data_IF_452292978731
#
_entry.id   IF_452292978731
#
_cell.length_a   1.000
_cell.length_b   1.000
_cell.length_c   1.000
_cell.angle_alpha   90.00
_cell.angle_beta   90.00
_cell.angle_gamma   90.00
#
_symmetry.space_group_name_H-M   'P 1'
#
loop_
_entity.id
_entity.type
_entity.pdbx_description
1 polymer ?
#
# COMPACT_ATOMS: atom_id res chain seq x y z
N UNK A 1 17.00 -0.50 48.65
CA UNK A 1 16.10 -0.34 48.11
C UNK A 1 16.23 0.96 46.59
N UNK A 2 15.50 0.59 45.69
CA UNK A 2 16.14 0.76 44.39
C UNK A 2 15.86 2.32 44.21
N UNK A 3 16.94 3.04 43.38
CA UNK A 3 16.86 4.35 42.77
C UNK A 3 15.62 4.54 41.82
N UNK A 4 14.37 4.65 41.15
CA UNK A 4 13.55 4.70 39.49
C UNK A 4 13.76 5.76 39.04
N UNK A 5 14.82 5.38 37.87
CA UNK A 5 15.00 6.71 37.28
C UNK A 5 14.34 6.64 35.91
N UNK A 6 12.98 7.89 36.20
CA UNK A 6 12.20 8.07 35.14
C UNK A 6 12.55 8.34 34.12
N UNK A 7 13.06 7.79 32.74
CA UNK A 7 12.97 8.38 31.31
C UNK A 7 12.29 9.31 30.95
N UNK A 8 12.41 10.42 30.49
CA UNK A 8 11.44 11.23 29.46
C UNK A 8 11.80 11.15 28.49
N UNK A 9 10.67 10.11 27.34
CA UNK A 9 11.18 10.60 25.66
C UNK A 9 10.93 11.52 25.04
N UNK A 10 11.27 12.54 24.93
CA UNK A 10 11.06 14.03 23.97
C UNK A 10 10.90 13.38 23.02
N UNK A 11 9.26 13.40 22.51
CA UNK A 11 9.38 13.11 21.42
C UNK A 11 9.23 14.12 20.48
N UNK A 12 10.42 14.24 19.60
CA UNK A 12 10.24 15.69 18.20
C UNK A 12 9.34 15.44 17.29
N UNK A 13 8.16 16.06 17.59
CA UNK A 13 7.22 16.26 16.22
C UNK A 13 7.81 17.47 14.98
N UNK A 14 8.73 16.94 14.14
CA UNK A 14 9.25 17.65 13.12
C UNK A 14 7.69 17.79 12.16
N UNK A 15 7.54 19.03 12.33
CA UNK A 15 6.28 19.46 11.69
C UNK A 15 7.11 19.73 10.12
N UNK A 16 7.18 19.12 8.94
CA UNK A 16 7.59 19.31 8.19
C UNK A 16 6.56 19.95 7.24
N UNK A 17 6.87 20.83 7.15
CA UNK A 17 5.57 21.88 5.68
C UNK A 17 6.30 21.26 4.77
N UNK A 18 5.36 20.92 3.58
CA UNK A 18 5.36 20.66 2.24
C UNK A 18 6.30 21.42 1.42
N UNK A 19 7.66 20.88 0.81
CA UNK A 19 7.98 22.01 0.91
C UNK A 19 7.90 22.54 -1.05
N UNK A 20 7.37 23.93 -0.90
CA UNK A 20 6.80 24.78 -1.85
C UNK A 20 8.36 24.94 -2.92
N UNK A 21 8.48 23.59 -3.51
CA UNK A 21 9.53 23.36 -4.65
C UNK A 21 9.42 24.70 -5.70
N UNK A 22 9.94 25.97 -5.39
CA UNK A 22 9.67 27.55 -5.99
C UNK A 22 11.32 27.44 -7.07
N UNK A 23 11.38 26.85 -7.55
CA UNK A 23 12.95 26.88 -8.49
C UNK A 23 12.16 28.24 -9.72
N UNK A 24 12.51 29.47 -9.22
CA UNK A 24 12.97 30.32 -10.13
C UNK A 24 13.82 30.35 -11.38
N UNK A 25 13.08 29.79 -12.61
CA UNK A 25 14.18 29.39 -13.30
C UNK A 25 13.58 30.41 -14.42
N UNK A 26 14.49 31.15 -15.00
CA UNK A 26 15.34 32.36 -15.84
C UNK A 26 14.57 32.26 -17.22
N UNK A 27 14.64 31.22 -17.80
CA UNK A 27 14.29 31.18 -19.17
C UNK A 27 13.12 31.19 -19.77
N UNK A 28 13.40 31.60 -21.24
CA UNK A 28 11.87 31.58 -21.44
C UNK A 28 10.58 31.05 -22.09
N UNK A 29 11.28 29.35 -21.80
CA UNK A 29 10.44 27.97 -21.78
C UNK A 29 9.89 27.56 -20.12
N UNK A 30 10.61 28.67 -19.47
CA UNK A 30 9.89 28.10 -18.07
C UNK A 30 8.48 28.00 -17.76
N UNK A 31 8.14 26.95 -17.16
CA UNK A 31 6.74 26.74 -16.35
C UNK A 31 7.20 26.32 -15.30
N UNK A 32 6.47 27.69 -14.04
CA UNK A 32 5.96 27.18 -12.55
C UNK A 32 4.66 26.41 -12.77
N UNK A 33 4.80 25.39 -11.85
CA UNK A 33 3.46 24.98 -11.13
C UNK A 33 3.26 24.56 -9.91
N UNK A 34 2.10 24.13 -9.38
CA UNK A 34 2.19 24.09 -7.91
C UNK A 34 2.11 22.18 -7.86
N UNK A 35 3.22 21.83 -6.92
CA UNK A 35 2.94 19.91 -6.65
C UNK A 35 2.34 20.12 -5.54
N UNK A 36 1.71 20.61 -4.76
CA UNK A 36 1.35 20.49 -3.29
C UNK A 36 0.22 19.81 -3.34
N UNK A 37 -0.42 19.66 -4.29
CA UNK A 37 -1.60 18.75 -4.66
C UNK A 37 -1.28 17.36 -5.30
N UNK A 38 0.16 17.17 -5.97
CA UNK A 38 0.49 16.14 -6.33
C UNK A 38 0.38 14.73 -5.36
N UNK A 39 -0.21 13.45 -5.74
CA UNK A 39 0.76 12.36 -5.10
C UNK A 39 1.57 12.02 -4.73
N UNK A 40 2.27 12.19 -3.52
CA UNK A 40 3.80 12.02 -2.95
C UNK A 40 3.58 9.70 -3.25
N UNK A 41 4.47 9.50 -3.47
CA UNK A 41 4.85 7.90 -3.72
C UNK A 41 5.62 7.36 -2.60
N UNK A 42 5.53 6.29 -1.73
CA UNK A 42 6.61 5.36 -1.40
C UNK A 42 6.62 4.04 -1.71
N UNK A 43 7.76 3.34 -1.34
CA UNK A 43 8.00 2.14 -1.89
C UNK A 43 8.07 1.23 0.14
N UNK A 44 7.26 0.67 -0.10
CA UNK A 44 7.21 0.03 1.62
C UNK A 44 8.25 -1.53 1.22
N UNK A 45 9.23 -1.67 1.48
CA UNK A 45 10.09 -2.40 1.02
C UNK A 45 9.87 -4.33 1.22
N UNK A 46 8.98 -4.08 2.96
CA UNK A 46 8.99 -5.36 3.06
C UNK A 46 8.16 -5.10 4.52
N UNK A 47 6.59 -5.64 3.53
CA UNK A 47 5.66 -5.88 5.02
C UNK A 47 5.16 -7.17 5.44
N UNK A 48 5.06 -7.52 6.40
CA UNK A 48 4.19 -8.94 6.52
C UNK A 48 3.00 -9.09 6.43
N UNK A 49 2.50 -10.28 6.57
CA UNK A 49 1.10 -10.51 6.46
C UNK A 49 0.33 -9.75 7.43
N UNK A 50 -0.37 -9.48 6.40
CA UNK A 50 -1.67 -8.11 7.14
C UNK A 50 -3.05 -8.97 8.28
N UNK A 51 -3.31 -10.23 7.54
CA UNK A 51 -4.19 -10.81 8.07
C UNK A 51 -5.53 -10.17 8.09
N UNK A 52 -5.61 -9.27 6.91
CA UNK A 52 -6.48 -8.59 6.73
C UNK A 52 -7.76 -9.06 5.56
N UNK A 53 -8.54 -9.87 5.91
CA UNK A 53 -9.13 -10.68 4.87
C UNK A 53 -10.09 -9.37 3.75
N UNK A 54 -10.68 -8.46 3.86
CA UNK A 54 -10.74 -7.04 2.84
C UNK A 54 -9.41 -7.74 1.65
N UNK A 55 -8.28 -7.59 1.52
CA UNK A 55 -7.35 -7.83 0.49
C UNK A 55 -8.04 -9.39 -0.54
N UNK A 56 -8.72 -9.91 0.20
CA UNK A 56 -9.51 -11.06 -0.74
C UNK A 56 -10.72 -10.87 -1.45
N UNK A 57 -10.80 -9.34 -1.62
CA UNK A 57 -12.24 -8.97 -1.97
C UNK A 57 -12.59 -9.52 -3.64
N UNK A 58 -11.85 -9.86 -4.57
CA UNK A 58 -12.26 -10.85 -5.70
C UNK A 58 -11.30 -9.39 -6.64
N UNK A 59 -11.93 -8.83 -7.42
CA UNK A 59 -11.30 -8.13 -8.68
C UNK A 59 -11.65 -6.49 -8.35
N UNK A 60 -12.01 -6.06 -7.03
CA UNK A 60 -12.20 -4.69 -6.59
C UNK A 60 -10.66 -3.96 -6.89
N UNK A 61 -10.85 -3.34 -6.72
CA UNK A 61 -9.08 -1.95 -7.62
C UNK A 61 -9.06 -1.19 -6.27
N UNK A 62 -9.53 -1.02 -5.39
CA UNK A 62 -9.83 0.09 -4.51
C UNK A 62 -9.90 -0.17 -2.90
N UNK A 63 -9.30 -1.47 -2.88
CA UNK A 63 -9.14 -1.86 -1.58
C UNK A 63 -7.80 -1.74 -0.87
N UNK A 64 -7.01 -1.37 -1.60
CA UNK A 64 -6.16 -0.28 -1.26
C UNK A 64 -6.32 0.73 0.01
N UNK A 65 -7.13 1.40 -1.27
CA UNK A 65 -7.58 2.89 -0.56
C UNK A 65 -8.66 2.88 0.68
N UNK A 66 -9.37 1.89 0.65
CA UNK A 66 -10.22 1.06 2.37
C UNK A 66 -9.10 0.51 3.53
N UNK A 67 -7.62 0.12 3.26
CA UNK A 67 -6.98 -0.35 3.59
C UNK A 67 -6.13 -0.05 4.46
N UNK A 68 -5.37 1.19 3.31
CA UNK A 68 -4.00 1.74 3.42
C UNK A 68 -4.38 3.24 2.66
N UNK A 69 -5.78 3.80 3.04
CA UNK A 69 -5.83 4.89 2.07
C UNK A 69 -4.72 5.90 1.92
N UNK A 70 -4.84 5.14 0.13
CA UNK A 70 -3.76 5.33 -0.28
C UNK A 70 -4.14 4.43 -1.54
N UNK A 71 -3.06 4.32 -2.80
CA UNK A 71 -3.08 3.85 -4.16
C UNK A 71 -2.11 2.91 -4.46
N UNK A 72 -2.04 1.36 -4.26
CA UNK A 72 -0.99 0.72 -4.75
C UNK A 72 -0.62 0.85 -6.02
N UNK A 73 0.19 1.18 -6.54
CA UNK A 73 0.79 1.63 -8.07
C UNK A 73 1.30 0.09 -8.83
N UNK A 74 2.16 -0.66 -7.28
CA UNK A 74 2.76 -1.97 -7.91
C UNK A 74 3.12 -2.51 -6.98
N UNK A 75 3.06 -4.04 -6.95
CA UNK A 75 3.65 -4.79 -5.58
C UNK A 75 3.92 -5.53 -6.24
N UNK A 76 5.04 -6.55 -5.03
CA UNK A 76 5.30 -8.10 -5.21
C UNK A 76 5.04 -8.86 -3.78
N UNK A 77 4.95 -9.82 -4.32
CA UNK A 77 4.29 -10.93 -2.68
C UNK A 77 5.72 -12.15 -3.06
N UNK A 78 6.07 -12.36 -1.67
CA UNK A 78 7.03 -13.76 -1.53
C UNK A 78 6.61 -14.53 -1.50
N UNK A 79 7.01 -15.67 -2.54
CA UNK A 79 5.70 -16.78 -1.99
C UNK A 79 6.17 -17.47 -1.06
N UNK A 80 5.70 -18.54 -0.53
CA UNK A 80 6.06 -19.70 0.42
C UNK A 80 7.72 -20.20 0.19
N UNK A 81 7.76 -20.29 -1.31
CA UNK A 81 9.51 -20.99 -1.67
C UNK A 81 10.61 -20.14 -1.17
N UNK A 82 10.22 -18.50 -0.71
CA UNK A 82 11.54 -17.48 -0.29
C UNK A 82 11.36 -17.03 -1.24
N UNK A 83 10.97 -17.07 -3.01
CA UNK A 83 11.47 -16.06 -3.84
C UNK A 83 10.22 -14.86 -3.90
N UNK A 84 10.37 -14.04 -3.85
CA UNK A 84 9.52 -12.79 -4.60
C UNK A 84 8.87 -13.11 -6.17
N UNK A 85 7.86 -12.39 -6.32
CA UNK A 85 7.01 -12.39 -7.53
C UNK A 85 7.74 -11.09 -8.19
N UNK A 86 7.78 -11.39 -9.66
CA UNK A 86 7.81 -10.10 -10.65
C UNK A 86 6.87 -8.95 -9.91
N UNK A 87 7.08 -7.69 -10.70
CA UNK A 87 5.98 -6.47 -10.16
C UNK A 87 4.58 -6.79 -10.69
N UNK A 88 3.60 -6.58 -10.15
CA UNK A 88 2.38 -6.53 -10.11
C UNK A 88 1.99 -5.07 -10.16
N UNK A 89 0.80 -4.69 -11.08
CA UNK A 89 0.43 -3.54 -11.58
C UNK A 89 -0.92 -3.77 -11.31
N UNK A 90 -1.92 -3.27 -9.97
CA UNK A 90 -3.62 -3.40 -10.36
C UNK A 90 -4.42 -2.89 -11.52
N UNK A 91 -4.75 -4.04 -12.01
CA UNK A 91 -5.47 -4.23 -12.77
C UNK A 91 -4.78 -4.45 -14.48
N UNK A 92 -3.87 -4.63 -14.65
CA UNK A 92 -2.68 -4.68 -16.09
C UNK A 92 -2.51 -6.17 -16.18
N UNK A 93 -1.57 -6.97 -15.08
CA UNK A 93 -1.00 -8.44 -14.87
C UNK A 93 -1.58 -8.84 -13.42
N UNK A 94 -2.31 -8.68 -12.88
CA UNK A 94 -2.15 -8.85 -11.05
C UNK A 94 -4.03 -10.03 -11.16
N UNK A 95 -4.15 -10.37 -12.25
CA UNK A 95 -5.05 -11.47 -11.83
C UNK A 95 -4.44 -12.68 -11.38
N UNK A 96 -5.16 -13.42 -10.26
CA UNK A 96 -4.55 -14.40 -10.10
C UNK A 96 -5.28 -15.77 -10.83
N UNK A 97 -4.25 -16.70 -10.96
CA UNK A 97 -5.18 -17.81 -11.63
C UNK A 97 -5.74 -18.97 -11.27
N UNK A 98 -5.98 -18.47 -9.09
CA UNK A 98 -6.71 -19.19 -8.36
C UNK A 98 -8.33 -18.27 -8.83
N UNK A 99 -8.96 -19.29 -8.10
CA UNK A 99 -10.49 -18.28 -7.57
C UNK A 99 -10.66 -18.32 -6.41
N UNK A 100 -11.10 -17.24 -5.95
CA UNK A 100 -11.70 -17.59 -4.03
C UNK A 100 -12.80 -18.87 -4.22
N UNK A 101 -12.30 -19.54 -3.36
CA UNK A 101 -13.34 -20.82 -3.34
C UNK A 101 -15.08 -20.69 -2.05
N UNK A 102 -14.77 -19.82 -1.46
CA UNK A 102 -15.83 -19.21 -0.90
C UNK A 102 -16.56 -17.89 -1.00
N UNK A 103 -17.59 -17.87 -0.64
CA UNK A 103 -18.82 -15.84 -0.97
C UNK A 103 -18.59 -15.47 -0.22
N UNK A 104 -17.61 -15.98 1.16
CA UNK A 104 -17.86 -15.27 2.89
C UNK A 104 -16.21 -15.17 2.90
N UNK A 105 -15.81 -14.40 3.20
CA UNK A 105 -14.85 -14.10 4.90
C UNK A 105 -15.58 -14.07 5.84
N UNK A 106 -15.42 -15.23 6.87
CA UNK A 106 -16.35 -15.17 7.98
C UNK A 106 -15.74 -14.06 8.79
N UNK A 107 -14.41 -13.84 9.14
CA UNK A 107 -14.06 -12.53 9.78
C UNK A 107 -14.20 -11.03 9.53
N UNK A 108 -14.42 -10.77 8.02
CA UNK A 108 -14.82 -9.41 8.03
C UNK A 108 -15.60 -9.58 7.04
N UNK A 109 -16.50 -10.36 6.82
CA UNK A 109 -18.26 -10.77 6.05
C UNK A 109 -17.91 -9.85 5.03
N UNK A 110 -17.06 -9.83 4.18
CA UNK A 110 -16.73 -9.04 3.12
C UNK A 110 -17.47 -10.29 1.57
N UNK A 111 -18.29 -9.97 0.94
CA UNK A 111 -19.16 -10.64 -0.17
C UNK A 111 -18.40 -10.66 -0.74
N UNK A 112 -17.97 -11.90 -1.58
CA UNK A 112 -17.23 -12.08 -2.68
C UNK A 112 -18.00 -12.99 -3.60
N UNK A 113 -18.30 -13.41 -5.05
CA UNK A 113 -18.48 -14.25 -5.98
C UNK A 113 -18.06 -15.48 -5.60
N UNK A 114 -18.67 -16.68 -5.22
CA UNK A 114 -18.35 -18.13 -4.83
C UNK A 114 -16.99 -18.41 -6.44
N UNK A 115 -16.23 -19.36 -6.23
CA UNK A 115 -15.83 -19.55 -7.43
C UNK A 115 -15.09 -18.23 -8.46
N UNK A 116 -15.45 -16.91 -7.81
CA UNK A 116 -14.90 -16.03 -8.78
C UNK A 116 -13.43 -15.43 -8.84
N UNK A 117 -13.20 -15.02 -9.65
CA UNK A 117 -11.22 -14.62 -10.02
C UNK A 117 -11.28 -13.68 -9.04
N UNK A 118 -9.61 -13.33 -8.45
CA UNK A 118 -9.21 -12.47 -7.73
C UNK A 118 -8.15 -12.30 -8.02
N UNK A 119 -7.36 -10.75 -7.27
CA UNK A 119 -6.00 -10.59 -7.76
C UNK A 119 -5.27 -11.12 -6.90
N UNK A 120 -3.81 -11.26 -7.26
CA UNK A 120 -2.71 -11.73 -6.65
C UNK A 120 -2.35 -10.92 -5.34
N UNK A 121 -2.98 -9.35 -5.39
CA UNK A 121 -2.80 -9.01 -3.82
C UNK A 121 -3.84 -9.66 -2.61
N UNK A 122 -4.63 -10.31 -2.48
CA UNK A 122 -5.06 -11.56 -1.83
C UNK A 122 -4.34 -12.34 -1.05
N UNK A 123 -2.90 -12.61 -1.63
CA UNK A 123 -1.50 -12.86 -0.97
C UNK A 123 -1.17 -11.82 0.24
N UNK A 124 -1.64 -10.50 0.53
CA UNK A 124 -1.18 -9.74 1.27
C UNK A 124 -1.94 -10.37 2.30
N UNK A 125 -2.49 -10.65 2.81
CA UNK A 125 -3.45 -11.82 3.85
C UNK A 125 -2.55 -11.93 4.43
N UNK A 126 -1.42 -13.16 3.63
CA UNK A 126 -0.55 -14.54 4.46
C UNK A 126 0.97 -14.68 3.85
N UNK A 127 1.03 -14.15 3.29
CA UNK A 127 2.53 -13.60 2.60
C UNK A 127 3.38 -12.41 2.45
N UNK A 128 4.45 -12.61 3.08
CA UNK A 128 5.27 -11.14 3.02
C UNK A 128 5.21 -10.44 1.87
N UNK A 129 5.46 -8.83 1.69
CA UNK A 129 4.82 -8.08 0.55
C UNK A 129 5.66 -7.04 0.47
N UNK A 130 5.43 -6.30 -0.41
CA UNK A 130 6.04 -5.13 -0.91
C UNK A 130 5.49 -4.10 -1.75
N UNK A 131 5.26 -2.80 -1.80
CA UNK A 131 4.39 -2.26 -2.59
C UNK A 131 4.99 -0.50 -2.53
N UNK A 132 4.52 -0.11 -4.07
CA UNK A 132 4.77 1.12 -3.70
C UNK A 132 3.13 1.46 -3.87
N UNK A 133 2.77 2.83 -2.83
CA UNK A 133 1.93 3.28 -2.65
C UNK A 133 2.23 4.99 -3.18
N UNK A 134 1.30 5.26 -3.13
CA UNK A 134 0.60 7.00 -3.89
C UNK A 134 -0.39 7.43 -2.87
N UNK A 135 -0.18 8.60 -2.14
CA UNK A 135 -1.27 9.42 -1.15
C UNK A 135 -1.21 10.95 -1.61
N UNK A 136 -2.33 11.56 -1.78
CA UNK A 136 -2.40 12.53 -1.73
C UNK A 136 -2.53 12.97 -0.59
N UNK A 137 -1.84 14.67 -0.22
CA UNK A 137 -1.41 15.12 1.07
C UNK A 137 -2.85 15.34 1.86
#
# INVERSE_FOLDING_TARGET
>A
MGAHTTLIAIVIILNTTPVKAQGSCLSSDCVTYDISTEATCTEESFVTPTYDCRWGAGLDLNVDQVILSGRIVAYKIEWTSGRWSDWYVPGLNDIDSKYNPFNLFPSCRVRIVENGMRRIWSYFYDHNHMFIICKNP
#
